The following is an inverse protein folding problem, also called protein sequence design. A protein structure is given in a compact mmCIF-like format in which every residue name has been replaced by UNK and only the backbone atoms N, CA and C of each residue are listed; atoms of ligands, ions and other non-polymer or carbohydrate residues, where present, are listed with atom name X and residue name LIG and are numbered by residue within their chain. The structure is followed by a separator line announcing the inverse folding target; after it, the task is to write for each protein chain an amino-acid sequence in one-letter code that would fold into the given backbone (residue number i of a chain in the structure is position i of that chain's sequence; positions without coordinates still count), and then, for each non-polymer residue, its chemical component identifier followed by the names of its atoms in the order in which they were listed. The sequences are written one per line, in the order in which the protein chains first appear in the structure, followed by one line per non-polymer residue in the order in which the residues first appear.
data_IF_146057233402
#
_entry.id   IF_146057233402
#
_cell.length_a   1.000
_cell.length_b   1.000
_cell.length_c   1.000
_cell.angle_alpha   90.00
_cell.angle_beta   90.00
_cell.angle_gamma   90.00
#
_symmetry.space_group_name_H-M   'P 1'
#
loop_
_entity.id
_entity.type
_entity.pdbx_description
1 polymer ?
#
# COMPACT_ATOMS: atom_id res chain seq x y z
N UNK A 1 74.50 27.21 30.68
CA UNK A 1 73.09 26.91 31.23
C UNK A 1 71.90 26.51 30.18
N UNK A 2 72.05 25.12 30.30
CA UNK A 2 71.41 24.72 28.93
C UNK A 2 69.77 23.99 29.84
N UNK A 3 68.88 25.32 28.51
CA UNK A 3 67.60 24.77 28.85
C UNK A 3 67.02 23.62 27.99
N UNK A 4 67.04 22.49 28.86
CA UNK A 4 65.74 21.30 28.39
C UNK A 4 64.52 21.92 28.39
N UNK A 5 64.32 22.07 26.89
CA UNK A 5 62.38 21.74 26.76
C UNK A 5 62.16 20.36 26.45
N UNK A 6 60.85 20.36 27.98
CA UNK A 6 60.16 19.06 27.61
C UNK A 6 59.13 18.88 26.57
N UNK A 7 58.62 18.08 25.45
CA UNK A 7 57.61 18.05 24.77
C UNK A 7 57.02 17.48 25.37
N UNK A 8 55.86 17.49 25.57
CA UNK A 8 54.46 16.83 26.24
C UNK A 8 53.65 16.59 25.13
N UNK A 9 53.93 15.29 24.76
CA UNK A 9 53.08 14.49 23.65
C UNK A 9 51.45 14.26 24.34
N UNK A 10 50.44 15.06 23.40
CA UNK A 10 49.34 14.75 23.71
C UNK A 10 48.90 13.88 23.04
N UNK A 11 48.56 12.77 23.28
CA UNK A 11 47.96 11.45 23.18
C UNK A 11 46.76 11.69 22.83
N UNK A 12 46.08 12.15 21.65
CA UNK A 12 44.49 12.39 21.14
C UNK A 12 44.30 10.73 21.09
N UNK A 13 43.21 10.15 22.43
CA UNK A 13 42.53 8.86 22.29
C UNK A 13 41.16 9.63 21.57
N UNK A 14 40.79 8.70 20.04
CA UNK A 14 39.65 8.73 19.58
C UNK A 14 39.17 8.04 19.98
N UNK A 15 38.43 8.14 20.89
CA UNK A 15 37.14 7.34 21.33
C UNK A 15 36.42 7.47 19.88
N UNK A 16 36.81 5.80 19.07
CA UNK A 16 35.43 5.61 18.18
C UNK A 16 34.10 4.87 18.98
N UNK A 17 33.33 6.04 18.63
CA UNK A 17 32.00 5.41 19.42
C UNK A 17 31.48 4.28 18.20
N UNK A 18 31.77 2.96 18.36
CA UNK A 18 31.69 1.93 18.06
C UNK A 18 29.93 1.66 18.19
N UNK A 19 28.80 2.45 17.28
CA UNK A 19 27.43 2.51 17.57
C UNK A 19 27.35 0.57 17.80
N UNK A 20 27.18 -0.06 18.43
CA UNK A 20 26.74 -1.40 18.45
C UNK A 20 25.73 -1.66 17.55
N UNK A 21 26.64 -1.77 16.76
CA UNK A 21 26.09 -2.80 15.68
C UNK A 21 25.03 -3.74 16.09
N UNK A 22 23.83 -3.61 15.88
CA UNK A 22 23.18 -4.96 16.58
C UNK A 22 23.36 -6.64 15.80
N UNK A 23 24.30 -7.17 17.28
CA UNK A 23 25.12 -8.33 16.25
C UNK A 23 23.17 -9.22 16.06
N UNK A 24 22.80 -9.57 15.19
CA UNK A 24 22.33 -10.90 14.79
C UNK A 24 22.35 -11.71 15.74
N UNK A 25 21.38 -12.27 16.11
CA UNK A 25 21.31 -13.56 16.72
C UNK A 25 21.91 -14.76 15.71
N UNK A 26 22.99 -14.47 16.01
CA UNK A 26 23.63 -15.99 15.26
C UNK A 26 23.58 -17.33 15.50
N UNK A 27 22.78 -18.00 16.53
CA UNK A 27 22.32 -18.56 16.95
C UNK A 27 20.97 -19.17 16.24
N UNK A 28 20.08 -17.93 16.83
CA UNK A 28 18.52 -18.42 15.73
C UNK A 28 18.57 -18.21 14.48
N UNK A 29 19.30 -17.46 13.99
CA UNK A 29 20.04 -17.50 12.24
C UNK A 29 19.62 -19.07 11.99
N UNK A 30 21.10 -19.27 12.45
CA UNK A 30 22.09 -20.93 12.18
C UNK A 30 20.61 -21.85 12.60
N UNK A 31 19.36 -21.63 13.51
CA UNK A 31 18.67 -22.67 13.59
C UNK A 31 17.45 -22.64 12.53
N UNK A 32 17.24 -21.46 12.17
CA UNK A 32 16.62 -21.28 11.47
C UNK A 32 16.73 -21.81 9.65
N UNK A 33 17.74 -21.37 9.03
CA UNK A 33 18.48 -22.43 8.02
C UNK A 33 18.80 -23.54 8.33
N UNK A 34 18.80 -24.30 9.50
CA UNK A 34 19.67 -25.86 9.41
C UNK A 34 17.66 -26.28 9.96
N UNK A 35 16.63 -25.82 10.42
CA UNK A 35 15.41 -26.48 10.90
C UNK A 35 14.33 -26.41 10.63
N UNK A 36 14.48 -24.82 9.43
CA UNK A 36 13.07 -23.78 9.44
C UNK A 36 12.21 -23.49 10.34
N UNK A 37 12.82 -24.51 12.18
CA UNK A 37 12.14 -24.08 13.23
C UNK A 37 12.64 -22.84 13.90
N UNK A 38 11.78 -21.99 14.04
CA UNK A 38 12.21 -20.64 14.50
C UNK A 38 10.77 -19.52 14.88
N UNK A 39 10.33 -20.55 15.98
CA UNK A 39 8.95 -19.71 16.48
C UNK A 39 9.48 -18.80 17.80
N UNK A 40 9.17 -17.60 17.80
CA UNK A 40 9.59 -16.57 19.18
C UNK A 40 10.92 -16.33 18.83
N UNK A 41 11.83 -17.01 17.68
CA UNK A 41 13.29 -16.49 17.87
C UNK A 41 13.76 -14.88 17.17
N UNK A 42 14.68 -14.35 18.18
CA UNK A 42 15.38 -12.82 17.78
C UNK A 42 15.70 -12.92 16.46
N UNK A 43 15.49 -12.20 14.72
CA UNK A 43 15.81 -12.33 13.69
C UNK A 43 15.85 -11.03 13.39
N UNK A 44 15.85 -9.81 14.40
CA UNK A 44 15.93 -8.49 14.11
C UNK A 44 17.07 -8.29 13.32
N UNK A 45 17.12 -7.65 12.27
CA UNK A 45 18.07 -7.22 11.21
C UNK A 45 18.32 -8.24 10.40
N UNK A 46 18.49 -9.53 10.31
CA UNK A 46 18.94 -10.47 9.65
C UNK A 46 19.28 -10.23 8.45
N UNK A 47 20.01 -11.09 7.91
CA UNK A 47 20.33 -10.86 6.33
C UNK A 47 19.87 -12.26 5.54
N UNK A 48 18.50 -12.50 5.23
CA UNK A 48 17.88 -13.23 4.80
C UNK A 48 17.21 -13.56 3.20
N UNK A 49 18.18 -12.44 2.30
CA UNK A 49 17.84 -12.58 0.52
C UNK A 49 18.03 -13.99 0.08
N UNK A 50 17.41 -14.08 -0.78
CA UNK A 50 17.05 -15.09 -1.44
C UNK A 50 16.77 -16.04 -0.42
N UNK A 51 17.02 -16.48 1.03
CA UNK A 51 16.82 -17.17 1.95
C UNK A 51 15.43 -18.67 1.27
N UNK A 52 15.58 -20.25 0.93
CA UNK A 52 15.11 -20.90 1.25
C UNK A 52 13.75 -21.47 2.77
N UNK A 53 13.05 -20.28 3.06
CA UNK A 53 11.87 -20.50 4.02
C UNK A 53 11.07 -21.12 3.98
N UNK A 54 10.60 -22.00 2.45
CA UNK A 54 9.14 -22.41 2.64
C UNK A 54 8.72 -23.77 3.62
N UNK A 55 7.47 -23.11 4.01
CA UNK A 55 6.71 -23.81 4.93
C UNK A 55 8.19 -23.97 6.56
N UNK A 56 8.43 -22.82 6.60
CA UNK A 56 9.29 -22.13 7.67
C UNK A 56 8.04 -22.00 8.82
N UNK A 57 8.25 -22.23 9.85
CA UNK A 57 7.55 -21.82 11.36
C UNK A 57 8.40 -20.74 12.17
N UNK A 58 7.95 -19.60 11.81
CA UNK A 58 8.53 -18.28 12.26
C UNK A 58 7.92 -17.77 12.97
N UNK A 59 5.96 -18.73 13.93
CA UNK A 59 5.31 -17.80 14.46
C UNK A 59 6.17 -17.24 15.58
N UNK A 60 5.01 -16.02 16.20
CA UNK A 60 5.52 -15.02 17.07
C UNK A 60 7.29 -14.10 16.89
N UNK A 61 8.24 -15.14 16.02
CA UNK A 61 9.32 -14.16 15.46
C UNK A 61 9.35 -12.59 15.59
N UNK A 62 10.74 -11.85 16.26
CA UNK A 62 10.91 -11.28 15.99
C UNK A 62 11.79 -11.01 14.25
N UNK A 63 11.38 -10.56 13.47
CA UNK A 63 11.74 -9.88 12.17
C UNK A 63 12.11 -8.22 12.19
N UNK A 64 12.34 -7.79 12.74
CA UNK A 64 11.78 -6.03 12.70
C UNK A 64 12.66 -5.84 12.04
N UNK A 65 12.71 -5.25 10.70
CA UNK A 65 14.10 -4.70 9.94
C UNK A 65 14.76 -5.60 9.04
N UNK A 66 14.08 -7.02 9.07
CA UNK A 66 15.51 -8.24 8.38
C UNK A 66 15.12 -7.66 7.08
N UNK A 67 16.25 -8.28 6.33
CA UNK A 67 15.71 -8.33 5.27
C UNK A 67 15.44 -9.79 4.24
N UNK A 68 14.38 -10.15 3.67
CA UNK A 68 13.89 -11.05 3.44
C UNK A 68 13.57 -10.84 1.90
N UNK A 69 14.05 -10.26 1.25
CA UNK A 69 14.24 -9.64 -0.29
C UNK A 69 13.84 -10.78 -1.01
N UNK A 70 13.66 -11.10 -1.78
CA UNK A 70 13.51 -12.37 -2.99
C UNK A 70 13.48 -13.73 -2.18
N UNK A 71 13.01 -14.05 -0.79
CA UNK A 71 13.49 -15.18 -0.37
C UNK A 71 12.04 -15.86 -0.37
N UNK A 72 12.70 -17.01 -0.66
CA UNK A 72 10.84 -18.36 -1.23
C UNK A 72 10.45 -19.05 0.68
N UNK A 73 9.07 -18.03 0.73
CA UNK A 73 8.31 -18.66 2.36
C UNK A 73 6.74 -18.78 1.89
N UNK A 74 7.00 -19.61 1.01
CA UNK A 74 5.59 -20.21 0.14
C UNK A 74 5.14 -21.16 1.46
N UNK A 75 4.35 -21.19 1.94
CA UNK A 75 3.88 -21.71 3.12
C UNK A 75 4.05 -21.53 4.70
N UNK A 76 5.32 -20.46 4.97
CA UNK A 76 5.09 -20.31 5.98
C UNK A 76 4.56 -19.64 6.96
N UNK A 77 4.65 -20.33 8.07
CA UNK A 77 3.81 -19.34 9.11
C UNK A 77 4.64 -18.53 10.06
N UNK A 78 4.26 -16.92 9.69
CA UNK A 78 4.81 -16.10 10.50
C UNK A 78 3.64 -15.25 11.25
N UNK A 79 2.34 -16.02 11.67
CA UNK A 79 1.43 -15.48 12.72
C UNK A 79 2.08 -14.96 14.15
N UNK A 80 1.54 -13.77 14.08
CA UNK A 80 2.01 -13.15 15.70
C UNK A 80 3.28 -12.64 15.05
N UNK A 81 3.97 -12.88 14.13
CA UNK A 81 5.61 -12.35 14.11
C UNK A 81 5.44 -10.61 14.12
N UNK A 82 6.60 -10.27 14.33
CA UNK A 82 6.88 -8.34 14.32
C UNK A 82 7.57 -8.49 12.71
N UNK A 83 6.97 -8.19 12.11
CA UNK A 83 7.89 -8.12 10.85
C UNK A 83 7.88 -6.45 10.03
N UNK A 84 8.07 -5.56 11.66
CA UNK A 84 8.22 -4.35 11.22
C UNK A 84 9.20 -3.56 10.44
N UNK A 85 9.60 -2.94 9.49
CA UNK A 85 10.11 -2.61 8.69
C UNK A 85 11.09 -3.83 8.00
N UNK A 86 10.10 -4.88 8.08
CA UNK A 86 10.84 -6.09 7.26
C UNK A 86 11.17 -6.02 5.77
N UNK A 87 11.91 -6.12 4.59
CA UNK A 87 11.72 -6.16 3.55
C UNK A 87 11.89 -7.43 3.07
N UNK A 88 10.27 -7.63 2.45
CA UNK A 88 10.12 -8.93 1.35
C UNK A 88 9.73 -8.34 -0.43
N UNK A 89 10.70 -6.88 -0.36
CA UNK A 89 10.41 -7.19 -1.41
C UNK A 89 11.02 -8.30 -3.02
N UNK A 90 9.68 -8.14 -3.53
CA UNK A 90 9.53 -9.93 -4.62
C UNK A 90 9.59 -11.03 -3.88
N UNK A 91 9.58 -11.21 -2.59
CA UNK A 91 9.37 -12.19 -1.93
C UNK A 91 8.13 -13.52 -2.30
N UNK A 92 8.57 -14.89 -2.08
CA UNK A 92 7.58 -15.45 -2.48
C UNK A 92 6.81 -15.90 -1.35
N UNK A 93 5.48 -15.30 -0.83
CA UNK A 93 4.42 -15.30 0.75
C UNK A 93 3.42 -16.41 -0.33
N UNK A 94 3.47 -17.02 -1.26
CA UNK A 94 1.80 -18.03 -1.37
C UNK A 94 1.89 -19.05 -0.59
N UNK A 95 0.47 -18.92 -0.06
CA UNK A 95 -0.23 -19.46 0.97
C UNK A 95 0.19 -19.29 2.56
N UNK A 96 1.35 -18.24 2.68
CA UNK A 96 1.72 -18.17 3.94
C UNK A 96 0.86 -17.48 4.78
N UNK A 97 1.02 -17.73 6.36
CA UNK A 97 -0.14 -17.67 7.45
C UNK A 97 0.52 -16.54 8.27
N UNK A 98 0.02 -15.38 7.86
CA UNK A 98 0.20 -13.70 8.44
C UNK A 98 -0.33 -13.10 9.03
N UNK A 99 -1.23 -14.10 10.13
CA UNK A 99 -2.15 -13.34 10.99
C UNK A 99 -1.97 -12.98 12.13
N UNK A 100 -2.57 -12.04 12.34
CA UNK A 100 -2.03 -10.63 13.19
C UNK A 100 -0.54 -10.39 13.38
N UNK A 101 0.02 -10.96 12.56
CA UNK A 101 1.30 -10.19 12.27
C UNK A 101 1.55 -9.19 12.19
N UNK A 102 2.65 -8.19 13.14
CA UNK A 102 2.92 -6.60 12.81
C UNK A 102 3.60 -6.16 11.85
N UNK A 103 3.11 -5.83 10.46
CA UNK A 103 3.87 -5.49 9.15
C UNK A 103 4.44 -3.73 8.82
N UNK A 104 4.16 -2.92 10.25
CA UNK A 104 4.22 -1.29 9.84
C UNK A 104 5.53 -1.40 9.14
N UNK A 105 5.53 -0.55 7.84
CA UNK A 105 6.32 -0.37 7.38
C UNK A 105 7.10 -0.95 6.85
N UNK A 106 6.34 -2.19 6.73
CA UNK A 106 6.83 -3.55 5.71
C UNK A 106 6.83 -3.10 4.03
N UNK A 107 8.18 -3.78 3.62
CA UNK A 107 7.82 -3.26 1.98
C UNK A 107 8.00 -4.98 1.65
N UNK A 108 6.45 -4.77 0.93
CA UNK A 108 6.20 -5.92 0.20
C UNK A 108 5.90 -5.80 -1.09
N UNK A 109 6.72 -4.69 -2.04
CA UNK A 109 6.42 -4.75 -3.26
C UNK A 109 6.81 -5.75 -3.88
N UNK A 110 6.28 -6.01 -5.22
CA UNK A 110 6.87 -6.96 -6.38
C UNK A 110 6.04 -8.16 -5.31
N UNK A 111 5.85 -8.74 -4.03
CA UNK A 111 5.83 -9.95 -3.05
C UNK A 111 4.46 -11.22 -3.91
N UNK A 112 4.43 -12.04 -3.51
CA UNK A 112 3.16 -12.85 -4.16
C UNK A 112 3.10 -13.00 -3.02
N UNK A 113 1.53 -12.91 -2.49
CA UNK A 113 0.65 -13.02 -1.73
C UNK A 113 -0.37 -13.86 -1.59
N UNK A 114 -0.42 -14.51 -3.21
CA UNK A 114 -1.68 -15.75 -3.52
C UNK A 114 -2.11 -16.66 -2.08
N UNK A 115 -3.03 -16.62 -1.54
CA UNK A 115 -3.46 -17.08 -1.16
C UNK A 115 -3.03 -17.36 0.60
N UNK A 116 -1.71 -16.11 0.46
CA UNK A 116 -1.31 -15.53 2.00
C UNK A 116 -2.88 -15.04 3.11
N UNK A 117 -2.73 -15.54 4.14
CA UNK A 117 -4.13 -15.57 5.24
C UNK A 117 -3.21 -14.07 5.80
N UNK A 118 -4.24 -13.48 5.70
CA UNK A 118 -3.46 -11.96 6.59
C UNK A 118 -4.69 -11.43 7.51
N UNK A 119 -5.31 -12.32 8.11
CA UNK A 119 -6.57 -11.84 9.53
C UNK A 119 -6.19 -11.39 10.60
N UNK A 120 -6.80 -10.14 10.51
CA UNK A 120 -5.96 -9.53 11.56
C UNK A 120 -4.62 -9.06 11.96
N UNK A 121 -4.33 -8.63 10.22
CA UNK A 121 -2.47 -7.90 9.62
C UNK A 121 -3.63 -6.65 9.11
N UNK A 122 -3.02 -5.41 10.08
CA UNK A 122 -3.29 -4.18 8.88
C UNK A 122 -1.57 -3.70 8.07
N UNK A 123 -2.73 -4.10 6.64
CA UNK A 123 -1.30 -3.58 5.71
C UNK A 123 -1.40 -1.75 5.71
N UNK A 124 -1.85 -1.07 6.66
CA UNK A 124 -2.48 0.18 5.86
C UNK A 124 -0.95 1.42 6.33
N UNK A 125 0.01 0.94 6.46
CA UNK A 125 1.31 1.45 6.49
C UNK A 125 2.59 0.43 5.86
N UNK A 126 2.13 -0.42 5.38
CA UNK A 126 3.07 -1.44 4.23
C UNK A 126 2.86 -1.25 2.69
N UNK A 127 4.49 -1.46 2.67
CA UNK A 127 4.94 -0.94 0.72
C UNK A 127 4.00 -2.08 0.24
N UNK A 128 3.06 -1.70 -0.84
CA UNK A 128 2.91 -3.42 -1.23
C UNK A 128 2.56 -3.22 -2.78
N UNK A 129 3.45 -2.03 -3.29
CA UNK A 129 2.79 -1.66 -4.98
C UNK A 129 3.51 -2.91 -5.51
N UNK A 130 2.99 -3.03 -6.50
CA UNK A 130 2.96 -4.35 -7.45
C UNK A 130 2.76 -6.11 -6.68
N UNK A 131 2.40 -5.99 -5.86
CA UNK A 131 1.68 -7.25 -4.93
C UNK A 131 1.26 -7.77 -5.69
N UNK A 132 1.56 -9.00 -5.73
CA UNK A 132 0.48 -10.14 -6.46
C UNK A 132 -0.34 -11.10 -5.19
N UNK A 133 -1.58 -10.93 -5.80
CA UNK A 133 -2.38 -12.37 -5.47
C UNK A 133 -2.55 -11.79 -3.77
N UNK A 134 -2.99 -10.50 -3.64
CA UNK A 134 -2.90 -9.44 -2.39
C UNK A 134 -4.55 -9.96 -2.17
N UNK A 135 -5.01 -10.61 -0.59
CA UNK A 135 -6.52 -10.90 -0.38
C UNK A 135 -7.44 -9.66 -0.39
N UNK A 136 -8.25 -9.64 -1.07
CA UNK A 136 -9.47 -8.76 -1.12
C UNK A 136 -9.57 -7.93 0.79
N UNK A 137 -9.52 -8.35 1.11
CA UNK A 137 -9.96 -8.59 3.01
C UNK A 137 -8.23 -8.04 3.77
N UNK A 138 -7.12 -7.84 2.74
CA UNK A 138 -5.53 -7.54 3.63
C UNK A 138 -5.32 -5.95 4.02
N UNK A 139 -6.78 -5.34 3.86
CA UNK A 139 -6.00 -3.40 3.98
C UNK A 139 -7.67 -2.76 4.28
N UNK A 140 -7.18 -1.68 4.55
CA UNK A 140 -8.58 -1.19 5.06
C UNK A 140 -9.43 -0.92 3.48
N UNK A 141 -10.39 -0.09 3.92
CA UNK A 141 -11.28 0.85 2.21
C UNK A 141 -9.99 2.07 2.09
N UNK A 142 -9.98 2.53 2.88
CA UNK A 142 -8.31 3.78 2.53
C UNK A 142 -7.67 3.59 2.33
N UNK A 143 -7.01 2.18 2.63
CA UNK A 143 -5.87 2.19 2.02
C UNK A 143 -5.73 1.44 0.29
N UNK A 144 -6.86 0.55 -0.02
CA UNK A 144 -7.40 0.27 -1.65
C UNK A 144 -7.65 1.65 -2.44
N UNK A 145 -8.55 2.39 -1.67
CA UNK A 145 -8.71 3.42 -2.11
C UNK A 145 -7.71 4.25 -2.57
N UNK A 146 -6.56 4.60 -1.40
CA UNK A 146 -5.53 5.28 -1.82
C UNK A 146 -4.83 5.06 -3.22
N UNK A 147 -4.54 3.25 -3.07
CA UNK A 147 -4.25 2.71 -4.56
C UNK A 147 -4.77 2.92 -5.59
N UNK A 148 -6.29 2.81 -5.66
CA UNK A 148 -6.90 3.66 -6.70
C UNK A 148 -6.87 4.70 -6.99
N UNK A 149 -6.58 5.67 -6.21
CA UNK A 149 -6.79 7.35 -6.24
C UNK A 149 -5.04 7.19 -7.53
N UNK A 150 -3.72 6.23 -6.56
CA UNK A 150 -2.38 6.57 -7.21
C UNK A 150 -2.59 6.19 -8.93
N UNK A 151 -3.26 5.13 -9.15
CA UNK A 151 -3.44 4.79 -10.10
C UNK A 151 -4.08 5.60 -11.14
N UNK A 152 -5.18 6.10 -11.13
CA UNK A 152 -5.98 6.52 -11.52
C UNK A 152 -5.26 7.95 -12.01
N UNK A 153 -4.40 8.66 -11.04
CA UNK A 153 -3.25 9.73 -11.64
C UNK A 153 -2.13 8.68 -12.61
N UNK A 154 -1.69 8.42 -12.64
CA UNK A 154 -0.88 7.53 -13.42
C UNK A 154 -1.68 7.09 -14.68
N UNK A 155 -3.04 7.43 -15.05
CA UNK A 155 -3.66 7.24 -16.12
C UNK A 155 -4.10 5.69 -16.00
N UNK A 156 -3.90 4.98 -14.93
CA UNK A 156 -3.89 3.57 -15.23
C UNK A 156 -5.76 3.15 -14.88
N UNK A 157 -6.56 3.74 -15.35
CA UNK A 157 -7.92 3.59 -14.70
C UNK A 157 -8.71 2.15 -14.58
N UNK A 158 -7.97 1.16 -15.45
CA UNK A 158 -8.66 -0.32 -15.09
C UNK A 158 -7.78 -0.66 -13.49
N UNK A 159 -6.40 -0.82 -13.40
CA UNK A 159 -5.88 -1.46 -12.47
C UNK A 159 -6.63 -0.07 -11.15
N UNK A 160 -6.79 1.26 -11.36
CA UNK A 160 -7.58 2.28 -10.27
C UNK A 160 -9.33 1.16 -10.30
N UNK A 161 -9.77 0.87 -10.91
CA UNK A 161 -10.85 0.14 -10.35
C UNK A 161 -11.25 -1.18 -9.76
N UNK A 162 -10.53 -1.77 -9.65
CA UNK A 162 -10.05 -3.29 -9.49
C UNK A 162 -9.59 -2.49 -8.03
N UNK A 163 -9.15 -1.63 -7.45
CA UNK A 163 -8.53 -0.87 -6.02
C UNK A 163 -9.81 -0.75 -5.70
N UNK A 164 -10.54 0.39 -6.24
CA UNK A 164 -11.96 0.72 -5.71
C UNK A 164 -12.99 -0.40 -5.64
N UNK A 165 -12.81 -1.47 -6.64
CA UNK A 165 -14.12 -2.61 -6.36
C UNK A 165 -13.37 -3.48 -4.46
N UNK A 166 -11.98 -3.23 -4.12
CA UNK A 166 -11.59 -3.94 -2.99
C UNK A 166 -12.17 -3.10 -2.15
N UNK A 167 -11.85 -1.84 -2.01
CA UNK A 167 -12.18 -0.63 -0.88
C UNK A 167 -14.09 -1.22 -0.84
N UNK A 168 -14.60 -0.89 -1.68
CA UNK A 168 -16.10 -0.59 -1.84
C UNK A 168 -16.56 -2.71 -1.61
N UNK A 169 -15.38 -3.63 -1.56
CA UNK A 169 -15.88 -5.13 -0.55
C UNK A 169 -15.69 -4.99 0.96
N UNK A 170 -14.89 -4.33 0.88
CA UNK A 170 -14.66 -3.73 2.31
C UNK A 170 -15.56 -3.13 3.35
N UNK A 171 -15.98 -1.52 2.53
CA UNK A 171 -16.90 -0.78 2.69
C UNK A 171 -18.26 -0.70 1.67
N UNK A 172 -18.72 -1.10 1.62
CA UNK A 172 -19.80 -0.75 0.84
C UNK A 172 -20.43 0.86 1.26
N UNK A 173 -20.47 1.14 1.83
CA UNK A 173 -20.97 2.73 2.29
C UNK A 173 -19.83 3.70 2.24
N UNK A 174 -18.74 3.54 1.16
CA UNK A 174 -17.22 4.18 1.04
C UNK A 174 -18.09 5.34 0.12
N UNK A 175 -18.17 6.25 0.31
CA UNK A 175 -18.43 7.28 -0.62
C UNK A 175 -17.85 7.98 -1.57
N UNK A 176 -16.31 8.14 -1.60
CA UNK A 176 -15.19 8.68 -1.84
C UNK A 176 -14.84 7.23 -2.77
N UNK A 177 -14.98 6.19 -2.41
CA UNK A 177 -14.64 4.97 -3.39
C UNK A 177 -15.50 5.16 -4.66
N UNK A 178 -16.86 4.97 -4.52
CA UNK A 178 -17.54 5.40 -5.65
C UNK A 178 -17.75 6.74 -6.37
N UNK A 179 -16.92 7.42 -5.75
CA UNK A 179 -16.70 8.90 -6.96
C UNK A 179 -15.57 8.50 -7.67
N UNK A 180 -14.68 8.63 -7.18
CA UNK A 180 -13.11 7.44 -7.74
C UNK A 180 -13.65 6.45 -8.71
N UNK A 181 -13.89 5.48 -8.63
CA UNK A 181 -14.88 4.50 -9.36
C UNK A 181 -15.38 5.37 -10.81
N UNK A 182 -16.41 5.89 -10.51
CA UNK A 182 -17.25 6.72 -11.23
C UNK A 182 -16.60 7.87 -11.90
N UNK A 183 -15.03 8.56 -11.78
CA UNK A 183 -14.13 9.11 -12.60
C UNK A 183 -13.69 7.89 -13.49
N UNK A 184 -13.09 6.75 -12.86
CA UNK A 184 -12.25 6.00 -13.88
C UNK A 184 -12.95 5.54 -15.19
N UNK A 185 -14.60 5.16 -14.49
CA UNK A 185 -15.31 4.71 -15.69
C UNK A 185 -15.65 5.67 -16.59
N UNK A 186 -15.89 7.12 -16.16
CA UNK A 186 -15.77 8.08 -17.09
C UNK A 186 -14.61 8.32 -17.75
N UNK A 187 -13.27 8.13 -18.06
CA UNK A 187 -11.60 7.94 -18.03
C UNK A 187 -11.75 6.93 -19.30
N UNK A 188 -12.88 5.97 -18.86
CA UNK A 188 -12.70 4.45 -20.19
C UNK A 188 -14.03 5.14 -21.06
N UNK A 189 -14.63 5.99 -20.91
CA UNK A 189 -15.65 6.02 -21.62
C UNK A 189 -17.17 5.22 -21.61
N UNK A 190 -17.11 4.54 -20.48
CA UNK A 190 -18.21 4.06 -19.84
C UNK A 190 -19.14 5.06 -18.96
N UNK A 191 -19.89 6.20 -19.74
CA UNK A 191 -20.75 7.20 -18.88
C UNK A 191 -21.73 6.50 -17.93
N UNK A 192 -22.48 5.38 -18.33
CA UNK A 192 -23.63 4.84 -17.72
C UNK A 192 -22.96 4.56 -16.52
N UNK A 193 -21.68 3.93 -16.33
CA UNK A 193 -21.65 3.06 -15.20
C UNK A 193 -20.91 4.23 -14.60
N UNK A 194 -20.04 5.16 -14.38
CA UNK A 194 -19.82 6.79 -14.46
C UNK A 194 -21.02 7.29 -13.31
N UNK A 195 -22.36 6.94 -14.14
CA UNK A 195 -23.24 8.29 -13.72
C UNK A 195 -24.00 7.27 -12.54
N UNK A 196 -24.65 6.13 -12.69
CA UNK A 196 -24.64 5.36 -11.71
C UNK A 196 -23.73 5.04 -10.18
N UNK A 197 -22.30 4.97 -10.74
CA UNK A 197 -21.42 5.01 -9.54
C UNK A 197 -21.31 6.66 -8.69
N UNK A 198 -21.74 7.57 -9.45
CA UNK A 198 -21.36 9.43 -8.81
C UNK A 198 -23.07 9.30 -7.87
N UNK A 199 -24.29 8.91 -8.81
CA UNK A 199 -25.44 8.97 -7.99
C UNK A 199 -25.27 8.28 -6.65
N UNK A 200 -24.73 7.26 -7.10
CA UNK A 200 -24.70 6.26 -5.46
C UNK A 200 -23.98 7.45 -3.98
N UNK A 201 -22.59 7.48 -5.00
CA UNK A 201 -21.63 8.50 -4.19
C UNK A 201 -22.40 9.63 -3.76
N UNK A 202 -23.43 10.52 -4.30
CA UNK A 202 -23.93 11.70 -3.76
C UNK A 202 -24.90 11.48 -2.46
N UNK A 203 -25.56 10.31 -2.61
CA UNK A 203 -26.76 9.87 -1.96
C UNK A 203 -25.89 9.28 -0.55
N UNK A 204 -24.94 8.60 -0.57
CA UNK A 204 -24.19 8.48 0.04
C UNK A 204 -23.44 9.39 1.31
N UNK A 205 -23.02 10.57 0.30
CA UNK A 205 -22.62 11.79 1.15
C UNK A 205 -23.72 12.57 1.41
N UNK A 206 -24.58 12.93 1.28
CA UNK A 206 -25.65 13.78 2.21
C UNK A 206 -26.27 12.51 3.27
N UNK A 207 -26.40 11.29 3.24
CA UNK A 207 -26.82 10.60 4.31
C UNK A 207 -25.40 10.30 5.67
N UNK A 208 -24.29 10.81 4.93
CA UNK A 208 -23.01 10.96 5.95
C UNK A 208 -23.05 12.16 6.21
N UNK A 209 -23.63 13.39 5.89
CA UNK A 209 -23.83 15.10 5.89
C UNK A 209 -22.31 15.21 5.33
N UNK A 210 -21.81 14.98 4.58
CA UNK A 210 -20.63 15.98 3.64
C UNK A 210 -21.17 16.63 2.74
N UNK A 211 -21.17 17.81 2.82
CA UNK A 211 -21.63 18.81 1.78
C UNK A 211 -21.05 18.96 1.04
N UNK A 212 -19.59 18.87 0.73
CA UNK A 212 -18.46 19.41 -0.50
C UNK A 212 -18.63 17.48 -0.97
N UNK A 213 -18.33 16.90 -0.61
CA UNK A 213 -18.88 15.50 -1.57
C UNK A 213 -20.29 15.24 -2.44
N UNK A 214 -20.97 15.90 -1.54
CA UNK A 214 -22.26 16.05 -2.54
C UNK A 214 -22.25 16.87 -3.23
N UNK A 215 -21.71 18.37 -3.76
CA UNK A 215 -21.55 19.42 -3.98
C UNK A 215 -20.98 18.67 -5.25
N UNK A 216 -19.81 17.85 -5.07
CA UNK A 216 -18.59 17.56 -5.94
C UNK A 216 -19.40 16.73 -6.89
N UNK A 217 -20.08 15.26 -6.54
CA UNK A 217 -20.89 14.47 -6.93
C UNK A 217 -21.90 15.33 -7.84
N UNK A 218 -22.48 16.21 -7.39
CA UNK A 218 -23.46 16.95 -7.96
C UNK A 218 -23.35 17.45 -9.59
N UNK A 219 -22.27 18.40 -9.16
CA UNK A 219 -20.97 19.15 -10.02
C UNK A 219 -20.99 17.80 -11.49
N UNK A 220 -20.51 17.04 -11.07
CA UNK A 220 -20.06 16.18 -12.10
C UNK A 220 -21.23 15.18 -12.74
N UNK A 221 -22.35 15.08 -11.65
CA UNK A 221 -23.57 14.59 -12.90
C UNK A 221 -24.03 15.87 -13.68
N UNK A 222 -24.13 17.12 -13.49
CA UNK A 222 -24.54 17.83 -14.34
C UNK A 222 -23.56 17.94 -15.46
N UNK A 223 -22.27 18.08 -15.30
CA UNK A 223 -21.60 18.08 -16.29
C UNK A 223 -21.55 17.02 -17.50
N UNK A 224 -21.57 15.89 -16.70
CA UNK A 224 -22.04 14.82 -17.74
C UNK A 224 -23.15 14.62 -18.56
N UNK A 225 -24.22 15.29 -17.86
CA UNK A 225 -25.54 15.40 -18.67
C UNK A 225 -25.53 15.81 -19.85
N UNK A 226 -24.60 17.30 -19.76
CA UNK A 226 -24.37 18.44 -20.80
C UNK A 226 -23.55 17.74 -21.92
N UNK A 227 -22.63 17.04 -21.59
CA UNK A 227 -21.86 15.72 -21.96
C UNK A 227 -22.45 14.81 -23.69
N UNK A 228 -23.53 14.55 -22.70
CA UNK A 228 -24.28 13.76 -23.34
C UNK A 228 -25.34 14.32 -24.15
N UNK A 229 -25.95 15.66 -23.54
CA UNK A 229 -26.54 16.41 -24.40
C UNK A 229 -26.11 16.77 -25.51
N UNK A 230 -25.32 17.05 -25.91
CA UNK A 230 -24.23 17.76 -26.10
C UNK A 230 -23.56 17.16 -27.55
N UNK A 231 -23.37 15.56 -27.26
CA UNK A 231 -22.91 14.63 -27.61
C UNK A 231 -24.53 14.18 -28.51
N UNK A 232 -25.33 14.26 -28.56
CA UNK A 232 -27.02 13.45 -28.52
C UNK A 232 -26.92 14.73 -29.90
N UNK A 233 -26.83 15.78 -29.54
CA UNK A 233 -27.48 17.13 -30.78
C UNK A 233 -26.33 17.50 -31.60
N UNK A 234 -25.13 16.87 -31.65
CA UNK A 234 -23.98 16.93 -32.62
C UNK A 234 -23.14 16.13 -33.60
N UNK A 235 -23.74 14.76 -33.08
CA UNK A 235 -23.25 13.75 -34.10
C UNK A 235 -22.08 13.48 -34.37
N UNK A 236 -21.09 13.30 -33.11
CA UNK A 236 -19.64 13.15 -33.18
C UNK A 236 -18.92 13.59 -32.13
N UNK A 237 -17.57 13.64 -32.55
CA UNK A 237 -16.57 13.92 -31.43
C UNK A 237 -16.60 15.62 -31.59
N UNK A 238 -16.49 16.31 -30.47
CA UNK A 238 -16.25 17.95 -30.04
C UNK A 238 -15.68 17.56 -29.13
N UNK A 239 -14.21 18.93 -29.78
CA UNK A 239 -13.25 18.86 -28.47
C UNK A 239 -13.74 19.90 -27.54
N UNK A 240 -14.89 20.22 -27.41
CA UNK A 240 -15.36 20.82 -26.61
C UNK A 240 -15.85 20.20 -25.17
N UNK A 241 -16.21 18.86 -25.89
CA UNK A 241 -16.90 17.96 -24.88
C UNK A 241 -15.69 17.60 -23.84
N UNK A 242 -14.61 16.69 -24.58
CA UNK A 242 -13.28 16.74 -24.13
C UNK A 242 -12.68 17.57 -23.01
N UNK A 243 -12.86 18.88 -23.24
CA UNK A 243 -12.61 19.87 -22.52
C UNK A 243 -13.68 19.61 -21.26
N UNK A 244 -14.68 19.54 -21.37
CA UNK A 244 -15.58 19.41 -20.18
C UNK A 244 -15.27 18.12 -19.21
N UNK A 245 -15.17 17.00 -19.39
CA UNK A 245 -14.98 16.14 -19.39
C UNK A 245 -13.48 16.13 -18.05
N UNK A 246 -12.58 16.69 -19.07
CA UNK A 246 -10.88 16.79 -18.33
C UNK A 246 -10.87 17.69 -17.20
N UNK A 247 -12.62 18.89 -17.31
CA UNK A 247 -12.45 19.64 -15.99
C UNK A 247 -13.25 19.23 -15.29
N UNK A 248 -14.03 18.37 -15.03
CA UNK A 248 -15.02 17.38 -14.16
C UNK A 248 -14.23 16.35 -13.34
N UNK A 249 -13.32 15.64 -14.64
CA UNK A 249 -12.75 14.82 -13.90
C UNK A 249 -11.27 15.37 -13.11
N UNK A 250 -11.13 16.52 -13.11
CA UNK A 250 -10.24 17.44 -12.63
C UNK A 250 -10.49 17.56 -10.85
N UNK A 251 -11.97 18.51 -11.21
CA UNK A 251 -12.48 18.71 -9.76
C UNK A 251 -12.75 17.56 -8.74
N UNK A 252 -13.22 16.52 -9.63
CA UNK A 252 -13.64 15.22 -8.81
C UNK A 252 -12.29 14.60 -8.39
N UNK A 253 -11.15 14.58 -8.90
CA UNK A 253 -10.06 14.57 -8.66
C UNK A 253 -9.12 14.99 -7.20
N UNK A 254 -9.62 16.22 -7.79
CA UNK A 254 -8.92 17.32 -6.12
C UNK A 254 -9.43 17.05 -5.04
N UNK A 255 -10.89 16.81 -4.87
CA UNK A 255 -11.37 16.74 -3.96
C UNK A 255 -11.35 15.04 -3.32
N UNK A 256 -11.18 14.27 -4.26
CA UNK A 256 -10.64 12.66 -3.55
C UNK A 256 -9.39 12.78 -3.10
N UNK A 257 -8.35 13.21 -3.56
CA UNK A 257 -7.27 13.49 -2.77
C UNK A 257 -7.33 14.63 -1.57
N UNK A 258 -7.82 15.18 -1.51
CA UNK A 258 -7.76 16.34 -0.20
C UNK A 258 -7.83 15.67 1.22
N UNK A 259 -8.46 14.74 0.97
CA UNK A 259 -8.75 13.78 2.35
C UNK A 259 -7.64 12.10 2.04
N UNK A 260 -7.26 11.94 0.73
CA UNK A 260 -6.85 11.37 1.13
C UNK A 260 -5.28 10.35 1.70
N UNK A 261 -5.32 9.45 2.84
CA UNK A 261 -4.00 9.33 3.16
C UNK A 261 -3.77 8.28 2.15
N UNK A 262 -2.43 9.02 1.07
CA UNK A 262 -1.87 8.01 0.31
C UNK A 262 -0.68 7.48 0.52
N UNK A 263 -0.42 6.07 0.29
CA UNK A 263 0.46 5.10 0.51
C UNK A 263 1.86 5.52 -0.34
N UNK A 264 2.69 5.94 0.65
CA UNK A 264 3.93 6.10 0.21
C UNK A 264 5.04 4.93 -0.07
#
# INVERSE_FOLDING_TARGET
MLVTTRAIAFSVLTFAFILPVRAENIEHLSQLLRTKQCQFCDLSGAGLVFANLAGANLAGANLAGANLSQAKLAGANLSGANLSGTSFNGADLTGANLNGALVNGADLRGAYLTNASLIGTSMDTAYVQGAIGMPNNAGSPEMFYGWGLLEAQKGNYKAALTNYDKALAINPNFAQGYLGRGLAFLRLGNENAAKQNVEYASKLFEEQKNPDGYETAQNFLKNLEAVQTARNNNGGANPQLDGIIRGVASLAMQFLLKGAKLPF
#
